data_IF_567474530410
#
_entry.id   IF_567474530410
#
_cell.length_a   1.000
_cell.length_b   1.000
_cell.length_c   1.000
_cell.angle_alpha   90.00
_cell.angle_beta   90.00
_cell.angle_gamma   90.00
#
_symmetry.space_group_name_H-M   'P 1'
#
loop_
_entity.id
_entity.type
_entity.pdbx_description
1 polymer ?
#
# COMPACT_ATOMS: atom_id res chain seq x y z
N UNK A 1 34.15 11.31 6.25
CA UNK A 1 33.24 11.37 7.46
C UNK A 1 31.85 12.02 6.88
N UNK A 2 32.24 13.24 6.93
CA UNK A 2 30.97 13.69 6.70
C UNK A 2 30.12 13.76 5.54
N UNK A 3 31.03 13.36 4.25
CA UNK A 3 30.14 13.73 3.16
C UNK A 3 29.73 11.70 2.87
N UNK A 4 30.10 10.95 3.11
CA UNK A 4 29.07 9.80 3.56
C UNK A 4 27.78 9.62 4.71
N UNK A 5 27.82 10.59 5.86
CA UNK A 5 26.80 11.04 6.55
C UNK A 5 25.88 11.44 5.48
N UNK A 6 26.16 12.64 4.79
CA UNK A 6 25.26 13.61 4.13
C UNK A 6 24.77 12.12 2.70
N UNK A 7 25.29 11.79 2.01
CA UNK A 7 24.91 10.82 1.14
C UNK A 7 23.89 9.93 2.10
N UNK A 8 24.12 9.18 3.03
CA UNK A 8 23.24 8.42 3.91
C UNK A 8 21.69 8.88 3.74
N UNK A 9 21.91 10.61 4.62
CA UNK A 9 20.72 10.92 4.76
C UNK A 9 20.04 11.42 3.32
N UNK A 10 20.52 11.17 2.27
CA UNK A 10 19.64 11.57 0.51
C UNK A 10 19.06 10.26 0.48
N UNK A 11 19.76 9.27 0.59
CA UNK A 11 19.16 8.04 0.28
C UNK A 11 18.09 7.73 0.76
N UNK A 12 17.91 7.99 2.22
CA UNK A 12 16.89 7.82 3.01
C UNK A 12 15.77 8.70 2.76
N UNK A 13 15.97 9.80 2.53
CA UNK A 13 15.28 11.14 2.26
C UNK A 13 14.46 10.79 0.75
N UNK A 14 14.88 10.28 -0.20
CA UNK A 14 14.58 9.93 -1.50
C UNK A 14 13.83 8.39 -1.00
N UNK A 15 14.27 7.54 -0.47
CA UNK A 15 13.45 6.45 0.29
C UNK A 15 12.08 6.92 0.49
N UNK A 16 11.86 7.38 1.73
CA UNK A 16 11.28 7.72 2.90
C UNK A 16 9.90 8.48 1.22
N UNK A 17 10.46 9.38 0.80
CA UNK A 17 9.33 10.35 -0.33
C UNK A 17 9.20 9.63 -1.58
N UNK A 18 9.77 8.32 -1.83
CA UNK A 18 9.01 7.58 -2.69
C UNK A 18 8.36 6.59 -2.37
N UNK A 19 8.70 5.83 -1.16
CA UNK A 19 7.32 4.99 -0.62
C UNK A 19 6.13 5.59 0.17
N UNK A 20 5.98 7.01 0.97
CA UNK A 20 5.01 7.91 0.67
C UNK A 20 4.26 8.02 -0.48
N UNK A 21 5.27 8.66 -1.65
CA UNK A 21 4.47 9.00 -2.81
C UNK A 21 3.35 7.43 -3.53
N UNK A 22 4.59 6.71 -3.30
CA UNK A 22 4.06 5.34 -4.06
C UNK A 22 2.41 4.45 -3.37
N UNK A 23 2.55 4.88 -2.00
CA UNK A 23 1.06 4.61 -0.74
C UNK A 23 0.19 5.42 -1.29
N UNK A 24 0.73 6.66 -1.40
CA UNK A 24 -1.11 7.50 -1.61
C UNK A 24 -1.13 7.25 -3.34
N UNK A 25 -0.47 6.66 -4.02
CA UNK A 25 -1.26 6.28 -5.19
C UNK A 25 -1.87 5.17 -5.47
N UNK A 26 -1.46 4.29 -4.54
CA UNK A 26 -1.73 2.67 -4.26
C UNK A 26 -3.34 2.97 -3.62
N UNK A 27 -3.04 4.17 -2.35
CA UNK A 27 -4.65 4.32 -1.37
C UNK A 27 -5.66 5.10 -2.50
N UNK A 28 -5.22 6.10 -3.41
CA UNK A 28 -6.35 6.60 -4.29
C UNK A 28 -6.69 6.10 -5.55
N UNK A 29 -5.85 4.83 -6.09
CA UNK A 29 -6.26 3.92 -7.13
C UNK A 29 -6.82 3.19 -6.45
N UNK A 30 -6.79 2.55 -5.50
CA UNK A 30 -7.59 1.48 -4.83
C UNK A 30 -8.61 1.80 -4.47
N UNK A 31 -9.48 3.19 -3.73
CA UNK A 31 -10.67 3.39 -4.05
C UNK A 31 -11.17 4.40 -5.35
N UNK A 32 -10.02 5.32 -5.96
CA UNK A 32 -11.04 5.96 -7.06
C UNK A 32 -10.82 4.85 -8.09
N UNK A 33 -10.19 3.81 -8.56
CA UNK A 33 -10.29 3.06 -9.53
C UNK A 33 -11.67 2.24 -9.86
N UNK A 34 -12.42 1.88 -8.98
CA UNK A 34 -13.62 1.14 -8.64
C UNK A 34 -14.50 2.03 -9.17
N UNK A 35 -14.53 3.26 -8.44
CA UNK A 35 -15.58 4.10 -8.08
C UNK A 35 -15.56 4.54 -10.40
N UNK A 36 -14.48 4.80 -10.61
CA UNK A 36 -14.35 5.64 -11.54
C UNK A 36 -14.76 4.51 -13.07
N UNK A 37 -15.14 3.31 -12.60
CA UNK A 37 -15.49 2.07 -13.46
C UNK A 37 -16.90 1.93 -13.14
N UNK A 38 -17.10 2.33 -11.96
CA UNK A 38 -18.72 2.08 -11.44
C UNK A 38 -19.63 3.52 -12.05
N UNK A 39 -18.87 4.55 -12.58
CA UNK A 39 -19.53 6.06 -13.02
C UNK A 39 -20.70 5.31 -13.78
N UNK A 40 -20.29 4.82 -15.22
CA UNK A 40 -20.90 4.47 -16.09
C UNK A 40 -22.24 3.89 -15.99
N UNK A 41 -23.49 4.00 -16.59
CA UNK A 41 -24.99 3.59 -15.78
C UNK A 41 -25.30 2.15 -16.43
N UNK A 42 -24.63 1.53 -17.00
CA UNK A 42 -24.46 -0.07 -17.10
C UNK A 42 -23.34 -0.73 -16.57
N UNK A 43 -22.42 -0.48 -16.30
CA UNK A 43 -21.14 -1.10 -15.39
C UNK A 43 -21.80 -1.90 -13.98
N UNK A 44 -22.44 -0.94 -13.27
CA UNK A 44 -23.06 -1.84 -11.50
C UNK A 44 -23.82 -2.57 -12.29
N UNK A 45 -24.62 -2.97 -13.03
CA UNK A 45 -25.55 -4.02 -13.32
C UNK A 45 -24.92 -5.05 -14.07
N UNK A 46 -23.93 -4.95 -14.75
CA UNK A 46 -22.75 -5.75 -15.67
C UNK A 46 -21.77 -6.45 -14.48
N UNK A 47 -21.51 -5.63 -13.69
CA UNK A 47 -20.23 -5.91 -12.88
C UNK A 47 -21.02 -6.73 -11.47
N UNK A 48 -22.41 -6.57 -11.21
CA UNK A 48 -23.57 -7.06 -10.11
C UNK A 48 -23.61 -8.19 -10.43
N UNK A 49 -23.78 -8.91 -11.97
CA UNK A 49 -24.14 -10.29 -11.99
C UNK A 49 -22.63 -10.68 -12.27
N UNK A 50 -21.81 -10.16 -12.42
CA UNK A 50 -20.19 -10.85 -12.52
C UNK A 50 -19.93 -11.93 -11.28
N UNK A 51 -19.67 -13.63 -11.84
CA UNK A 51 -19.40 -14.35 -11.01
C UNK A 51 -18.49 -13.98 -9.95
N UNK A 52 -17.47 -13.02 -10.34
CA UNK A 52 -15.95 -12.63 -9.84
C UNK A 52 -16.57 -10.90 -8.74
N UNK A 53 -17.67 -10.67 -8.77
CA UNK A 53 -17.70 -9.74 -8.08
C UNK A 53 -17.20 -9.46 -6.59
N UNK A 54 -17.50 -10.77 -5.65
CA UNK A 54 -16.93 -10.85 -4.43
C UNK A 54 -15.19 -10.77 -4.65
N UNK A 55 -14.80 -11.75 -5.56
CA UNK A 55 -13.30 -11.56 -5.23
C UNK A 55 -12.66 -10.11 -5.73
N UNK A 56 -13.64 -9.54 -7.20
CA UNK A 56 -12.84 -7.82 -7.07
C UNK A 56 -12.67 -7.00 -6.23
N UNK A 57 -14.17 -6.84 -5.26
CA UNK A 57 -14.39 -6.40 -4.07
C UNK A 57 -13.19 -6.34 -3.03
N UNK A 58 -12.94 -7.63 -2.55
CA UNK A 58 -11.89 -8.22 -1.70
C UNK A 58 -10.61 -7.98 -2.07
N UNK A 59 -10.20 -7.58 -3.53
CA UNK A 59 -8.92 -7.34 -3.85
C UNK A 59 -8.73 -5.89 -3.80
N UNK A 60 -9.84 -5.44 -4.17
CA UNK A 60 -9.63 -3.83 -3.80
C UNK A 60 -9.53 -2.99 -2.45
N UNK A 61 -10.43 -4.03 -1.56
CA UNK A 61 -10.59 -3.86 -0.10
C UNK A 61 -9.08 -4.23 0.64
N UNK A 62 -9.21 -5.40 0.61
CA UNK A 62 -7.92 -5.91 1.30
C UNK A 62 -6.29 -5.01 0.75
N UNK A 63 -6.63 -4.85 -0.44
CA UNK A 63 -5.32 -3.87 -0.91
C UNK A 63 -5.19 -2.38 -0.26
N UNK A 64 -6.38 -2.09 -0.09
CA UNK A 64 -6.34 -0.56 0.56
C UNK A 64 -5.88 -0.55 1.79
N UNK A 65 -6.52 -1.51 2.58
CA UNK A 65 -6.22 -2.16 4.22
C UNK A 65 -4.89 -2.72 4.47
N UNK A 66 -4.17 -3.38 3.65
CA UNK A 66 -2.64 -3.45 3.51
C UNK A 66 -1.79 -2.40 3.83
N UNK A 67 -2.09 -1.18 2.59
CA UNK A 67 -1.44 -0.22 2.25
C UNK A 67 -1.78 1.14 4.05
N UNK A 68 -3.10 1.29 4.43
CA UNK A 68 -3.26 2.00 5.24
C UNK A 68 -2.58 0.75 6.84
N UNK A 69 -2.31 -0.32 7.00
CA UNK A 69 -2.06 -1.01 8.07
C UNK A 69 -0.40 -1.10 7.77
N UNK A 70 0.32 -0.95 7.23
CA UNK A 70 1.54 -0.62 6.26
C UNK A 70 2.02 0.78 6.86
N UNK A 71 1.36 1.86 6.17
CA UNK A 71 1.24 3.35 7.31
C UNK A 71 1.39 3.23 8.55
N UNK A 72 0.40 2.58 8.75
CA UNK A 72 0.34 2.29 10.62
C UNK A 72 1.60 2.12 11.38
N UNK A 73 2.08 0.97 10.85
CA UNK A 73 3.24 -0.03 11.16
C UNK A 73 4.56 1.21 11.01
N UNK A 74 4.67 1.81 9.84
CA UNK A 74 5.70 2.64 9.77
C UNK A 74 5.89 3.89 10.52
N UNK A 75 4.96 4.75 11.11
CA UNK A 75 4.12 5.41 11.91
C UNK A 75 4.79 4.89 13.08
N UNK A 76 4.21 3.71 14.00
CA UNK A 76 4.88 3.52 14.71
C UNK A 76 6.29 3.30 14.77
N UNK A 77 6.63 2.44 14.30
CA UNK A 77 7.96 2.22 14.06
C UNK A 77 9.40 3.51 14.67
N UNK A 78 8.93 4.35 13.14
CA UNK A 78 9.44 5.67 13.57
C UNK A 78 9.19 6.73 14.77
N UNK A 79 8.09 6.26 15.06
CA UNK A 79 7.50 6.57 16.26
C UNK A 79 8.46 6.23 18.04
N UNK A 80 8.64 4.62 17.74
CA UNK A 80 9.74 4.33 18.82
C UNK A 80 11.39 4.75 18.82
N UNK A 81 11.71 4.64 17.54
CA UNK A 81 12.57 4.98 16.99
C UNK A 81 13.25 6.74 17.53
N UNK A 82 12.31 7.69 17.18
CA UNK A 82 12.15 9.05 18.10
C UNK A 82 12.38 9.19 19.38
N UNK A 83 11.29 8.27 20.23
CA UNK A 83 11.69 7.89 21.81
C UNK A 83 13.09 7.24 21.76
N UNK A 84 13.64 6.91 21.15
CA UNK A 84 14.90 6.07 21.60
C UNK A 84 16.17 7.45 21.15
N UNK A 85 15.83 8.56 20.18
CA UNK A 85 16.35 9.46 20.27
C UNK A 85 16.43 10.20 20.92
N UNK A 86 15.31 10.63 21.67
CA UNK A 86 14.42 11.84 22.59
C UNK A 86 15.04 11.47 24.04
N UNK A 87 14.59 10.17 24.46
CA UNK A 87 14.71 9.49 25.89
C UNK A 87 16.30 8.75 25.91
N UNK A 88 16.98 8.78 27.15
CA UNK A 88 18.11 8.25 27.38
C UNK A 88 17.62 6.70 28.53
N UNK A 89 18.85 5.96 27.72
CA UNK A 89 18.63 4.41 27.98
C UNK A 89 17.35 3.52 27.47
N UNK A 90 16.41 4.21 26.52
CA UNK A 90 15.12 4.00 25.63
C UNK A 90 15.24 2.98 25.30
N UNK A 91 16.84 3.00 24.60
CA UNK A 91 17.40 1.94 22.95
C UNK A 91 17.47 0.41 23.87
N UNK A 92 17.17 0.35 25.40
CA UNK A 92 17.88 -0.80 25.95
C UNK A 92 16.64 -1.70 26.05
N UNK A 93 15.26 -0.93 25.76
CA UNK A 93 14.32 -1.62 26.06
C UNK A 93 13.86 -2.52 25.02
N UNK A 94 13.06 -4.02 25.11
CA UNK A 94 12.96 -5.04 24.93
C UNK A 94 11.59 -4.27 23.13
N UNK A 95 10.95 -2.92 23.79
CA UNK A 95 9.73 -2.49 22.87
C UNK A 95 11.11 -1.78 21.60
N UNK A 96 12.14 -1.00 22.32
CA UNK A 96 12.68 -0.40 20.91
C UNK A 96 13.18 -1.07 20.22
N UNK A 97 14.04 -2.47 20.75
CA UNK A 97 14.81 -3.31 19.89
C UNK A 97 13.43 -4.25 19.20
N UNK A 98 12.63 -4.48 18.79
CA UNK A 98 11.48 -5.09 18.40
C UNK A 98 10.89 -3.89 17.38
N UNK A 99 10.85 -2.87 17.54
CA UNK A 99 10.36 -2.18 16.51
C UNK A 99 11.77 -1.34 15.21
N UNK A 100 12.82 -1.50 16.37
CA UNK A 100 14.41 -1.42 15.14
C UNK A 100 14.29 -2.07 14.20
N UNK A 101 14.21 -3.47 14.81
CA UNK A 101 14.37 -4.80 13.94
C UNK A 101 13.14 -4.83 12.95
N UNK A 102 11.71 -4.21 13.28
CA UNK A 102 10.69 -3.98 12.00
C UNK A 102 11.08 -3.47 11.31
N UNK A 103 11.81 -2.05 11.61
CA UNK A 103 11.99 -0.87 10.97
C UNK A 103 13.30 -1.44 9.94
N UNK A 104 14.11 -2.04 10.29
CA UNK A 104 14.93 -2.58 9.20
C UNK A 104 14.49 -3.63 7.94
N UNK A 105 13.59 -3.89 8.43
CA UNK A 105 12.88 -5.23 7.39
C UNK A 105 12.67 -4.48 5.83
N UNK A 106 13.03 -3.87 5.65
CA UNK A 106 12.20 -2.76 4.17
C UNK A 106 12.22 -4.05 2.85
N UNK A 107 12.41 -5.11 2.80
CA UNK A 107 11.32 -6.12 2.58
C UNK A 107 10.02 -6.16 2.63
N UNK A 108 9.67 -6.35 3.52
CA UNK A 108 7.78 -6.17 4.20
C UNK A 108 7.36 -5.32 3.45
N UNK A 109 7.89 -4.26 3.45
CA UNK A 109 7.34 -2.44 2.48
C UNK A 109 7.37 -2.86 1.28
N UNK A 110 8.10 -3.66 0.53
CA UNK A 110 8.07 -4.20 -0.95
C UNK A 110 7.38 -4.84 -1.32
N UNK A 111 7.41 -6.00 -0.34
CA UNK A 111 6.07 -7.82 -0.97
C UNK A 111 4.79 -6.83 -0.47
N UNK A 112 4.80 -6.32 0.75
CA UNK A 112 2.92 -5.79 0.72
C UNK A 112 2.96 -4.88 -0.78
N UNK A 113 3.56 -3.68 -1.08
CA UNK A 113 3.22 -3.05 -1.92
C UNK A 113 3.28 -3.63 -3.30
N UNK A 114 4.07 -4.58 -3.33
CA UNK A 114 4.00 -5.54 -5.03
C UNK A 114 2.58 -6.49 -5.36
N UNK A 115 2.63 -6.69 -3.77
CA UNK A 115 1.16 -7.72 -3.57
C UNK A 115 -0.27 -6.99 -3.90
N UNK A 116 -0.07 -5.56 -3.27
CA UNK A 116 -0.84 -4.46 -3.40
C UNK A 116 -1.14 -4.02 -5.19
N UNK A 117 -0.05 -4.09 -5.55
CA UNK A 117 0.06 -3.57 -7.23
C UNK A 117 -0.66 -5.05 -7.98
N UNK A 118 -0.28 -6.04 -7.67
CA UNK A 118 -0.78 -7.56 -8.41
C UNK A 118 -2.27 -7.52 -8.13
N UNK A 119 -2.79 -7.43 -6.38
CA UNK A 119 -4.01 -7.23 -6.10
C UNK A 119 -5.27 -6.34 -6.92
N UNK A 120 -4.81 -5.11 -7.29
CA UNK A 120 -5.07 -3.89 -7.77
C UNK A 120 -5.55 -4.27 -9.38
N UNK A 121 -3.95 -4.53 -10.05
CA UNK A 121 -4.00 -5.36 -11.47
C UNK A 121 -5.11 -6.58 -11.79
N UNK A 122 -5.00 -7.25 -10.87
CA UNK A 122 -6.41 -8.58 -11.08
C UNK A 122 -7.68 -7.90 -11.12
N UNK A 123 -8.24 -7.36 -9.87
CA UNK A 123 -9.29 -6.59 -9.69
C UNK A 123 -9.94 -5.43 -10.81
N UNK A 124 -8.51 -5.04 -11.38
CA UNK A 124 -9.08 -3.88 -12.65
C UNK A 124 -9.20 -4.99 -13.81
N UNK A 125 -8.51 -6.27 -14.03
CA UNK A 125 -8.65 -6.98 -15.20
C UNK A 125 -9.96 -7.93 -15.39
N UNK A 126 -10.60 -8.09 -14.03
CA UNK A 126 -11.94 -8.75 -13.76
C UNK A 126 -12.80 -8.08 -14.10
N UNK A 127 -12.70 -6.83 -13.26
CA UNK A 127 -13.89 -5.18 -13.96
C UNK A 127 -13.83 -5.08 -15.24
N UNK A 128 -12.81 -4.95 -16.30
CA UNK A 128 -12.76 -4.92 -17.34
C UNK A 128 -13.01 -6.26 -18.16
N UNK A 129 -12.82 -7.08 -18.11
CA UNK A 129 -13.17 -8.22 -19.07
C UNK A 129 -14.86 -8.41 -18.60
N UNK A 130 -15.22 -7.88 -17.48
CA UNK A 130 -17.18 -8.51 -17.48
C UNK A 130 -17.46 -7.32 -18.45
N UNK A 131 -16.85 -5.82 -17.97
CA UNK A 131 -17.32 -4.82 -19.08
C UNK A 131 -17.46 -5.11 -21.11
N UNK A 132 -16.30 -5.75 -20.69
CA UNK A 132 -15.69 -5.54 -22.34
C UNK A 132 -16.34 -6.73 -23.05
N UNK A 133 -16.57 -8.23 -22.24
CA UNK A 133 -17.04 -9.72 -22.86
C UNK A 133 -18.41 -9.24 -22.99
N UNK A 134 -19.10 -9.05 -21.94
CA UNK A 134 -20.52 -8.50 -22.05
C UNK A 134 -21.05 -7.68 -22.86
N UNK A 135 -20.21 -6.58 -23.59
CA UNK A 135 -20.34 -5.59 -24.69
C UNK A 135 -20.30 -6.95 -26.35
N UNK A 136 -19.68 -7.53 -26.17
CA UNK A 136 -19.07 -8.57 -27.32
C UNK A 136 -20.50 -9.44 -28.03
N UNK A 137 -21.19 -9.83 -26.85
CA UNK A 137 -22.17 -10.59 -26.55
C UNK A 137 -23.88 -10.03 -26.92
N UNK A 138 -23.58 -8.75 -26.89
CA UNK A 138 -25.29 -7.97 -27.49
C UNK A 138 -24.96 -7.58 -28.84
#
# INVERSE_FOLDING_TARGET
MAQRKDEESTHFENYAEYSKTLRSWLVAYGIGGPVLLLTSKDAPAKISESPHLNLIISLFVAGVALQIFLAFINKWAAWQMYKGACIDGYQTTKTYRAWDWINSQSWIDFLIDFGVLVSFSLATWLMLSTLLIVTAAT
#
